data_IF_599128866382
#
_entry.id   IF_599128866382
#
_cell.length_a   1.000
_cell.length_b   1.000
_cell.length_c   1.000
_cell.angle_alpha   90.00
_cell.angle_beta   90.00
_cell.angle_gamma   90.00
#
_symmetry.space_group_name_H-M   'P 1'
#
loop_
_entity.id
_entity.type
_entity.pdbx_description
1 polymer ?
#
# COMPACT_ATOMS: atom_id res chain seq x y z
N UNK A 1 2.58 11.14 9.62
CA UNK A 1 1.66 11.52 10.55
C UNK A 1 0.44 10.76 9.71
N UNK A 2 -0.71 9.69 10.30
CA UNK A 2 -1.31 9.15 9.65
C UNK A 2 -3.08 10.01 10.12
N UNK A 3 -3.75 10.31 9.29
CA UNK A 3 -5.12 10.88 9.38
C UNK A 3 -6.15 9.87 8.79
N UNK A 4 -7.62 10.28 10.14
CA UNK A 4 -8.90 9.39 9.18
C UNK A 4 -8.71 8.03 9.18
N UNK A 5 -8.43 7.62 10.38
CA UNK A 5 -8.09 6.33 10.66
C UNK A 5 -9.69 5.99 11.19
N UNK A 6 -9.68 4.71 10.56
CA UNK A 6 -11.18 3.86 10.58
C UNK A 6 -10.50 2.72 10.66
N UNK A 7 -11.84 2.09 11.27
CA UNK A 7 -11.51 0.41 11.57
C UNK A 7 -13.39 -0.44 11.34
N UNK A 8 -13.36 -1.03 10.82
CA UNK A 8 -14.56 -1.20 9.96
C UNK A 8 -14.60 -2.92 9.91
N UNK A 9 -15.64 -3.90 10.40
CA UNK A 9 -16.09 -4.93 10.50
C UNK A 9 -16.96 -5.46 9.37
N UNK A 10 -16.81 -6.09 7.99
CA UNK A 10 -17.31 -6.74 7.10
C UNK A 10 -17.92 -7.98 7.23
N UNK A 11 -19.16 -8.57 7.74
CA UNK A 11 -19.72 -10.19 7.90
C UNK A 11 -20.58 -9.98 6.94
N UNK A 12 -20.43 -11.11 5.58
CA UNK A 12 -20.71 -11.66 4.67
C UNK A 12 -21.07 -12.82 4.76
N UNK A 13 -22.89 -13.08 4.75
CA UNK A 13 -23.82 -14.46 5.25
C UNK A 13 -24.32 -14.60 3.46
N UNK A 14 -24.51 -15.78 3.35
CA UNK A 14 -25.55 -16.13 2.52
C UNK A 14 -27.12 -17.08 3.29
N UNK A 15 -27.95 -16.44 2.04
CA UNK A 15 -29.46 -16.25 2.58
C UNK A 15 -29.79 -17.60 1.33
N UNK A 16 -30.34 -18.47 2.33
CA UNK A 16 -30.73 -19.88 1.58
C UNK A 16 -32.82 -19.30 1.56
N UNK A 17 -32.71 -18.81 0.03
CA UNK A 17 -34.31 -18.67 0.32
C UNK A 17 -34.63 -19.30 -0.78
N UNK A 18 -35.91 -19.62 -0.44
CA UNK A 18 -37.06 -20.59 -0.53
C UNK A 18 -38.35 -20.70 0.01
N UNK A 19 -39.51 -20.72 -1.31
CA UNK A 19 -40.70 -20.36 -0.82
C UNK A 19 -41.06 -21.37 0.57
N UNK A 20 -41.43 -20.58 1.76
CA UNK A 20 -42.15 -20.96 2.84
C UNK A 20 -41.04 -21.78 3.78
N UNK A 21 -39.53 -21.21 3.47
CA UNK A 21 -38.28 -21.82 4.18
C UNK A 21 -37.27 -21.35 3.98
N UNK A 22 -37.00 -19.95 3.81
CA UNK A 22 -36.30 -19.13 3.64
C UNK A 22 -35.28 -19.05 5.40
N UNK A 23 -34.11 -19.14 5.54
CA UNK A 23 -33.15 -19.28 6.27
C UNK A 23 -31.41 -18.59 5.93
N UNK A 24 -30.68 -18.54 7.13
CA UNK A 24 -29.36 -18.22 7.27
C UNK A 24 -28.76 -19.50 6.42
N UNK A 25 -27.68 -19.49 5.55
CA UNK A 25 -27.44 -21.04 5.23
C UNK A 25 -26.97 -21.77 6.34
N UNK A 26 -26.55 -22.86 7.23
CA UNK A 26 -26.31 -23.15 8.00
C UNK A 26 -24.77 -23.49 8.21
N UNK A 27 -24.33 -23.52 7.00
CA UNK A 27 -22.66 -23.47 6.42
C UNK A 27 -22.34 -22.38 7.64
N UNK A 28 -21.37 -22.58 8.84
CA UNK A 28 -21.31 -21.22 9.86
C UNK A 28 -19.92 -20.39 9.12
N UNK A 29 -19.70 -20.91 7.88
CA UNK A 29 -18.66 -20.12 7.12
C UNK A 29 -18.81 -18.90 6.58
N UNK A 30 -18.88 -17.93 7.00
CA UNK A 30 -19.46 -16.79 7.13
C UNK A 30 -18.34 -16.27 7.14
N UNK A 31 -17.55 -15.08 5.92
CA UNK A 31 -16.54 -14.38 6.78
C UNK A 31 -16.68 -13.15 6.90
N UNK A 32 -16.02 -13.11 8.27
CA UNK A 32 -15.51 -12.08 9.18
C UNK A 32 -14.21 -11.46 9.16
N UNK A 33 -14.42 -9.96 8.33
CA UNK A 33 -12.92 -9.45 8.20
C UNK A 33 -12.89 -7.88 8.89
N UNK A 34 -11.79 -7.97 9.52
CA UNK A 34 -11.92 -6.47 10.16
C UNK A 34 -10.78 -5.96 9.25
N UNK A 35 -11.00 -4.76 8.36
CA UNK A 35 -10.36 -3.71 7.88
C UNK A 35 -10.26 -2.24 8.29
N UNK A 36 -8.97 -2.53 9.15
CA UNK A 36 -8.16 -1.02 9.53
C UNK A 36 -7.60 -0.17 8.68
N UNK A 37 -8.05 1.31 8.28
CA UNK A 37 -7.77 1.95 7.43
C UNK A 37 -7.00 3.09 7.82
N UNK A 38 -5.79 4.05 7.05
CA UNK A 38 -5.91 5.48 7.50
C UNK A 38 -5.14 6.08 6.12
N UNK A 39 -5.22 7.33 6.10
CA UNK A 39 -4.72 8.12 5.14
C UNK A 39 -3.27 8.66 6.16
N UNK A 40 -2.18 8.48 4.71
CA UNK A 40 -1.19 8.94 5.76
C UNK A 40 -0.74 10.21 5.04
N UNK A 41 -0.42 11.12 6.34
CA UNK A 41 -0.40 12.61 5.94
C UNK A 41 0.54 12.79 6.57
N UNK A 42 1.60 14.17 5.62
CA UNK A 42 2.93 15.19 6.05
C UNK A 42 2.71 16.35 6.32
N UNK A 43 2.22 16.16 7.81
CA UNK A 43 2.10 18.26 8.57
C UNK A 43 3.41 18.70 8.54
N UNK A 44 3.62 19.58 8.38
CA UNK A 44 5.13 20.36 9.05
C UNK A 44 5.92 19.93 7.94
N UNK A 45 5.93 19.27 7.06
CA UNK A 45 7.48 18.62 6.04
C UNK A 45 7.48 19.93 5.44
N UNK A 46 8.62 21.08 5.73
CA UNK A 46 9.22 21.94 4.34
C UNK A 46 9.05 20.91 3.22
N UNK A 47 8.92 20.96 2.00
CA UNK A 47 9.42 20.81 0.74
C UNK A 47 10.69 20.63 0.80
N UNK A 48 11.12 19.22 0.54
CA UNK A 48 12.58 19.48 0.38
C UNK A 48 13.29 19.98 -0.73
N UNK A 49 13.50 20.86 -0.46
CA UNK A 49 14.11 21.55 -1.71
C UNK A 49 14.30 21.23 -2.67
N UNK A 50 13.92 20.86 -3.80
CA UNK A 50 14.37 20.31 -5.26
C UNK A 50 15.77 20.68 -5.08
N UNK A 51 16.65 19.94 -4.63
CA UNK A 51 18.96 20.28 -5.17
C UNK A 51 18.52 20.67 -6.75
N UNK A 52 18.55 21.30 -6.98
CA UNK A 52 18.83 21.93 -8.52
C UNK A 52 20.03 21.08 -9.56
N UNK A 53 19.82 19.86 -9.38
CA UNK A 53 21.05 18.80 -10.26
C UNK A 53 22.04 20.30 -10.57
N UNK A 54 23.15 19.91 -10.27
CA UNK A 54 24.52 20.41 -10.86
C UNK A 54 24.61 19.85 -12.05
N UNK A 55 24.70 19.63 -13.15
CA UNK A 55 25.34 19.17 -14.30
C UNK A 55 26.80 18.77 -13.75
N UNK A 56 27.58 17.69 -13.60
CA UNK A 56 28.74 17.89 -12.88
C UNK A 56 29.14 16.90 -14.33
N UNK A 57 30.15 17.99 -15.14
CA UNK A 57 30.69 17.50 -16.21
C UNK A 57 31.11 16.49 -16.10
N UNK A 58 31.18 15.37 -17.26
CA UNK A 58 31.77 14.05 -17.07
C UNK A 58 33.23 13.93 -17.41
N UNK A 59 34.17 13.94 -16.85
CA UNK A 59 35.82 14.05 -17.11
C UNK A 59 35.68 12.59 -17.58
N UNK A 60 35.84 12.23 -18.97
CA UNK A 60 36.18 10.75 -18.93
C UNK A 60 37.73 10.28 -18.31
N UNK A 61 38.19 9.31 -17.95
CA UNK A 61 38.73 8.88 -17.53
C UNK A 61 39.38 7.77 -18.12
N UNK A 62 40.64 8.19 -19.56
CA UNK A 62 41.03 7.06 -20.27
C UNK A 62 41.48 6.06 -19.08
N UNK A 63 41.35 4.75 -19.72
CA UNK A 63 41.65 3.62 -18.92
C UNK A 63 42.99 2.64 -20.04
N UNK A 64 44.15 3.24 -19.57
CA UNK A 64 45.51 2.08 -19.66
C UNK A 64 45.34 1.52 -19.48
N UNK A 65 45.48 -0.42 -19.16
CA UNK A 65 45.82 -0.90 -19.02
C UNK A 65 47.05 -1.36 -19.44
N UNK A 66 47.85 -1.53 -18.51
CA UNK A 66 49.39 -2.10 -19.24
C UNK A 66 49.30 -3.49 -18.35
N UNK A 67 48.99 -4.56 -19.85
CA UNK A 67 49.65 -5.75 -19.87
C UNK A 67 50.81 -6.30 -19.30
N UNK A 68 50.86 -6.95 -17.70
CA UNK A 68 52.40 -7.28 -17.74
C UNK A 68 52.10 -8.91 -17.96
N UNK A 69 52.34 -9.76 -18.99
CA UNK A 69 53.31 -11.06 -19.18
C UNK A 69 54.43 -10.96 -17.80
#
# INVERSE_FOLDING_TARGET
EFSDIECTEQILRHIEAREGKTRHSFRGIGHTAYLAYARKAFFGKKSAKKSRKVKTKTVSKNKVYSSKK
#
